data_IF_566531192766
#
_entry.id   IF_566531192766
#
_cell.length_a   1.000
_cell.length_b   1.000
_cell.length_c   1.000
_cell.angle_alpha   90.00
_cell.angle_beta   90.00
_cell.angle_gamma   90.00
#
_symmetry.space_group_name_H-M   'P 1'
#
loop_
_entity.id
_entity.type
_entity.pdbx_description
1 polymer ?
#
# COMPACT_ATOMS: atom_id res chain seq x y z
N UNK A 1 -3.14 26.65 3.90
CA UNK A 1 -3.68 25.10 4.59
C UNK A 1 -3.84 24.40 3.18
N UNK A 2 -3.13 24.25 1.90
CA UNK A 2 -2.78 23.51 0.65
C UNK A 2 -2.00 22.72 1.19
N UNK A 3 -0.68 23.24 1.68
CA UNK A 3 0.82 22.43 1.74
C UNK A 3 0.73 21.57 2.97
N UNK A 4 -0.30 21.75 3.89
CA UNK A 4 -0.34 20.58 4.78
C UNK A 4 -1.61 19.64 4.01
N UNK A 5 -2.24 20.24 3.34
CA UNK A 5 -3.46 19.16 2.98
C UNK A 5 -2.64 18.12 1.60
N UNK A 6 -1.63 18.83 0.90
CA UNK A 6 -0.72 17.95 -0.19
C UNK A 6 0.41 16.80 0.57
N UNK A 7 0.57 17.56 1.77
CA UNK A 7 1.75 17.03 2.33
C UNK A 7 0.96 15.27 3.17
N UNK A 8 -0.27 15.44 3.70
CA UNK A 8 -0.73 14.27 3.99
C UNK A 8 -1.01 13.30 3.14
N UNK A 9 -1.64 14.32 1.78
CA UNK A 9 -1.94 13.08 0.79
C UNK A 9 -0.87 12.19 0.22
N UNK A 10 0.30 12.97 0.17
CA UNK A 10 1.54 12.55 -0.50
C UNK A 10 1.95 11.26 0.39
N UNK A 11 2.01 11.32 1.89
CA UNK A 11 2.77 11.08 2.59
C UNK A 11 1.34 9.66 3.00
N UNK A 12 0.14 10.06 2.42
CA UNK A 12 -0.82 8.55 2.16
C UNK A 12 -0.75 7.64 0.74
N UNK A 13 -0.35 8.73 -0.40
CA UNK A 13 -0.02 7.58 -1.47
C UNK A 13 1.38 6.89 -1.20
N UNK A 14 2.19 7.08 -0.33
CA UNK A 14 3.71 6.32 0.01
C UNK A 14 2.98 5.35 0.92
N UNK A 15 2.61 5.41 1.87
CA UNK A 15 1.87 4.67 2.84
C UNK A 15 1.04 3.32 2.40
N UNK A 16 -0.09 3.59 1.37
CA UNK A 16 -0.31 2.87 0.73
C UNK A 16 0.26 2.21 -0.22
N UNK A 17 1.29 2.67 -1.21
CA UNK A 17 2.14 1.64 -1.87
C UNK A 17 3.36 0.91 -1.38
N UNK A 18 3.72 1.17 0.39
CA UNK A 18 4.53 0.64 0.81
C UNK A 18 3.55 -0.48 1.03
N UNK A 19 2.18 -0.74 1.99
CA UNK A 19 1.27 -1.42 2.24
C UNK A 19 1.49 -2.33 1.47
N UNK A 20 0.83 -2.27 0.23
CA UNK A 20 0.46 -3.04 -0.79
C UNK A 20 1.56 -3.86 -1.49
N UNK A 21 2.98 -3.19 -1.37
CA UNK A 21 4.35 -3.79 -1.71
C UNK A 21 4.57 -4.72 -0.38
N UNK A 22 4.55 -4.53 0.58
CA UNK A 22 4.82 -5.51 2.10
C UNK A 22 3.47 -6.47 2.04
N UNK A 23 1.90 -6.50 1.82
CA UNK A 23 1.61 -7.73 1.26
C UNK A 23 1.55 -8.24 0.52
N UNK A 24 2.17 -8.00 -0.92
CA UNK A 24 2.85 -9.11 -2.03
C UNK A 24 3.40 -9.54 -1.56
N UNK A 25 4.39 -9.45 -1.08
CA UNK A 25 5.67 -9.76 -0.01
C UNK A 25 5.35 -11.05 1.05
N UNK A 26 4.75 -10.81 1.80
CA UNK A 26 4.43 -11.82 2.48
C UNK A 26 3.46 -12.78 1.57
N UNK A 27 2.71 -12.77 0.79
CA UNK A 27 2.23 -13.73 0.16
C UNK A 27 3.30 -14.40 -0.87
N UNK A 28 3.59 -14.29 -1.52
CA UNK A 28 5.09 -14.57 -1.86
C UNK A 28 5.87 -14.93 -1.48
N UNK A 29 6.20 -14.69 -0.17
CA UNK A 29 7.22 -15.68 0.69
C UNK A 29 6.59 -15.80 1.87
N UNK A 30 6.93 -17.51 2.51
CA UNK A 30 6.08 -17.25 3.27
C UNK A 30 6.69 -17.65 4.17
N UNK A 31 6.89 -16.98 5.79
CA UNK A 31 7.68 -16.91 6.81
C UNK A 31 6.72 -16.93 8.26
N UNK A 32 7.79 -17.98 8.86
CA UNK A 32 6.78 -18.20 10.10
C UNK A 32 6.48 -16.95 10.91
N UNK A 33 7.54 -15.72 10.46
CA UNK A 33 6.97 -14.30 10.89
C UNK A 33 6.24 -13.71 10.18
N UNK A 34 5.25 -14.19 9.34
CA UNK A 34 4.57 -13.39 8.57
C UNK A 34 3.28 -13.01 9.12
N UNK A 35 2.94 -13.77 10.23
CA UNK A 35 1.46 -13.20 10.99
C UNK A 35 2.09 -11.71 11.76
N UNK A 36 3.39 -11.86 12.02
CA UNK A 36 3.72 -10.63 12.60
C UNK A 36 4.08 -9.36 12.21
N UNK A 37 4.75 -9.73 11.54
CA UNK A 37 5.08 -8.20 10.38
C UNK A 37 3.33 -8.19 9.66
N UNK A 38 2.65 -8.61 9.62
CA UNK A 38 1.44 -8.70 9.36
C UNK A 38 0.66 -7.26 10.08
N UNK A 39 0.69 -7.76 11.39
CA UNK A 39 0.20 -7.37 12.54
C UNK A 39 0.66 -5.95 12.68
N UNK A 40 2.56 -6.07 12.73
CA UNK A 40 3.16 -4.57 12.80
C UNK A 40 2.73 -3.35 11.24
N UNK A 41 2.73 -4.31 10.13
CA UNK A 41 2.19 -3.40 9.09
C UNK A 41 0.73 -2.23 9.07
N UNK A 42 -0.08 -3.45 10.09
CA UNK A 42 -1.19 -3.14 10.14
C UNK A 42 -1.07 -1.70 11.44
N UNK A 43 -0.53 -1.83 12.32
CA UNK A 43 -0.37 -1.24 13.68
C UNK A 43 0.57 0.16 13.19
N UNK A 44 1.29 0.43 11.95
CA UNK A 44 1.53 0.89 11.12
C UNK A 44 1.25 2.20 10.79
N UNK A 45 -0.05 1.49 10.08
CA UNK A 45 -0.84 2.54 9.01
C UNK A 45 -1.84 2.90 10.48
N UNK A 46 -2.37 1.93 11.11
CA UNK A 46 -3.39 2.95 12.13
C UNK A 46 -2.42 3.76 13.23
N UNK A 47 -1.42 3.71 13.40
CA UNK A 47 -0.50 4.85 13.65
C UNK A 47 -0.50 6.39 13.04
N UNK A 48 -0.07 6.63 11.77
CA UNK A 48 -0.37 6.90 10.52
C UNK A 48 -1.64 7.29 10.22
N UNK A 49 -2.90 7.11 10.62
CA UNK A 49 -4.00 7.30 10.54
C UNK A 49 -4.58 8.05 11.96
N UNK A 50 -4.20 7.68 13.19
CA UNK A 50 -4.71 7.68 14.32
C UNK A 50 -3.75 9.61 14.86
N UNK A 51 -2.20 9.70 14.26
CA UNK A 51 -1.56 11.08 13.95
C UNK A 51 -2.44 11.89 13.55
N UNK A 52 -2.46 11.72 12.00
CA UNK A 52 -3.33 12.49 11.04
C UNK A 52 -4.81 12.38 11.45
N UNK A 53 -5.37 12.36 12.23
CA UNK A 53 -6.95 12.73 13.00
C UNK A 53 -6.59 13.67 14.11
N UNK A 54 -5.64 13.45 14.63
CA UNK A 54 -4.68 14.72 15.54
C UNK A 54 -4.88 16.04 15.01
N UNK A 55 -3.63 15.75 14.01
CA UNK A 55 -3.71 17.17 13.10
C UNK A 55 -4.08 17.49 12.20
N UNK A 56 -5.76 17.02 11.93
CA UNK A 56 -6.62 17.44 10.57
C UNK A 56 -6.34 16.71 9.40
N UNK A 57 -5.49 16.01 9.30
CA UNK A 57 -5.01 15.27 8.09
C UNK A 57 -5.40 13.75 7.84
N UNK A 58 -6.62 13.73 8.18
CA UNK A 58 -6.99 12.15 8.31
C UNK A 58 -7.98 11.66 6.91
N UNK A 59 -8.73 12.72 6.28
CA UNK A 59 -9.11 12.98 5.04
C UNK A 59 -7.94 12.27 3.65
N UNK A 60 -7.35 13.49 3.48
CA UNK A 60 -6.04 13.57 2.69
C UNK A 60 -5.04 11.95 2.73
N UNK A 61 -4.91 11.89 4.14
CA UNK A 61 -4.23 10.49 4.37
C UNK A 61 -4.96 9.31 3.79
N UNK A 62 -6.00 9.46 4.18
CA UNK A 62 -6.64 8.13 3.78
C UNK A 62 -7.10 8.55 2.32
N UNK A 63 -7.56 9.28 1.59
CA UNK A 63 -7.57 9.13 0.07
C UNK A 63 -6.33 8.81 -0.46
N UNK A 64 -5.08 9.87 -0.40
CA UNK A 64 -3.82 9.10 -0.87
C UNK A 64 -3.31 7.69 -0.16
N UNK A 65 -3.70 7.08 0.80
CA UNK A 65 -3.58 5.73 1.04
C UNK A 65 -4.43 5.01 0.25
N UNK A 66 -5.57 5.33 -0.03
CA UNK A 66 -6.08 4.13 -1.06
C UNK A 66 -5.22 4.59 -2.47
N UNK A 67 -5.12 5.76 -2.76
CA UNK A 67 -4.84 5.80 -4.79
C UNK A 67 -3.70 4.97 -4.55
N UNK A 68 -2.86 5.37 -3.73
CA UNK A 68 -0.94 4.64 -3.65
C UNK A 68 -1.30 3.01 -3.88
N UNK A 69 -2.21 2.22 -2.78
CA UNK A 69 -2.50 0.94 -2.44
C UNK A 69 -2.80 0.44 -3.66
N UNK A 70 -4.24 1.05 -4.33
CA UNK A 70 -4.93 0.42 -5.55
C UNK A 70 -3.50 0.87 -6.73
N UNK A 71 -2.94 2.07 -7.15
CA UNK A 71 -2.16 1.58 -8.08
C UNK A 71 -1.35 1.02 -7.77
N UNK A 72 -0.61 0.34 -7.49
CA UNK A 72 0.09 -0.89 -6.93
C UNK A 72 -0.20 -2.17 -7.03
N UNK A 73 -1.25 -2.42 -6.50
CA UNK A 73 -2.36 -3.66 -7.03
C UNK A 73 -2.26 -3.67 -8.44
N UNK A 74 -3.19 -2.56 -8.86
CA UNK A 74 -3.11 -2.28 -10.18
C UNK A 74 -1.93 -2.74 -11.32
N UNK A 75 -1.09 -2.17 -10.65
CA UNK A 75 0.12 -2.19 -11.49
C UNK A 75 0.82 -4.23 -11.43
N UNK A 76 0.81 -4.77 -10.33
CA UNK A 76 1.29 -5.75 -10.20
C UNK A 76 0.23 -7.02 -10.53
N UNK A 77 -1.53 -7.23 -10.94
CA UNK A 77 -2.14 -7.27 -11.42
C UNK A 77 -1.75 -7.65 -13.26
N UNK A 78 -1.63 -6.38 -13.73
CA UNK A 78 -0.80 -6.30 -15.35
C UNK A 78 0.02 -6.88 -15.15
N UNK A 79 1.02 -6.93 -14.63
CA UNK A 79 2.30 -7.37 -15.14
C UNK A 79 2.30 -9.33 -14.77
N UNK A 80 1.24 -9.36 -13.36
CA UNK A 80 0.69 -11.15 -13.70
C UNK A 80 0.42 -11.57 -14.61
N UNK A 81 -0.66 -10.42 -15.41
CA UNK A 81 -1.73 -11.10 -16.50
C UNK A 81 -1.09 -11.04 -17.75
N UNK A 82 0.58 -10.12 -18.26
CA UNK A 82 1.40 -10.09 -19.10
C UNK A 82 2.29 -11.07 -18.94
N UNK A 83 2.66 -12.02 -17.85
CA UNK A 83 3.81 -13.06 -17.71
C UNK A 83 3.01 -14.26 -17.71
N UNK A 84 1.77 -14.52 -17.57
CA UNK A 84 0.81 -15.57 -17.73
C UNK A 84 1.02 -15.68 -19.37
N UNK A 85 0.38 -14.99 -20.64
CA UNK A 85 0.07 -14.85 -21.71
C UNK A 85 1.55 -15.01 -22.32
N UNK A 86 2.63 -14.72 -21.78
CA UNK A 86 3.94 -14.69 -23.11
C UNK A 86 4.40 -16.61 -22.41
N UNK A 87 3.81 -17.10 -21.13
CA UNK A 87 4.28 -18.41 -20.51
C UNK A 87 3.46 -19.32 -21.55
N UNK A 88 2.11 -18.75 -22.35
CA UNK A 88 1.43 -19.68 -22.63
C UNK A 88 2.07 -19.82 -24.39
N UNK A 89 2.08 -18.51 -24.93
CA UNK A 89 2.74 -18.55 -26.42
C UNK A 89 4.58 -19.17 -26.28
N UNK A 90 4.92 -19.33 -25.53
CA UNK A 90 6.93 -20.09 -25.38
C UNK A 90 6.29 -21.03 -25.47
N UNK A 91 6.36 -21.85 -26.43
CA UNK A 91 6.66 -23.48 -27.18
C UNK A 91 7.88 -24.16 -26.27
#
# INVERSE_FOLDING_TARGET
MTWIFGGWFLSGIILGAVHAMGLRNATSHTSPYAPLLGILRLFAVGISFFFSAILGGIFPLAFGWGLGFFVVVGIVTRIQDRDHLQQEVAP
#
